data_IF_736976333787
#
_entry.id   IF_736976333787
#
_cell.length_a   1.000
_cell.length_b   1.000
_cell.length_c   1.000
_cell.angle_alpha   90.00
_cell.angle_beta   90.00
_cell.angle_gamma   90.00
#
_symmetry.space_group_name_H-M   'P 1'
#
loop_
_entity.id
_entity.type
_entity.pdbx_description
1 polymer ?
#
# COMPACT_ATOMS: atom_id res chain seq x y z
N UNK A 1 -16.13 -14.50 -3.53
CA UNK A 1 -14.87 -13.93 -3.61
C UNK A 1 -13.51 -14.26 -2.75
N UNK A 2 -12.92 -14.67 -3.49
CA UNK A 2 -11.20 -14.82 -3.35
C UNK A 2 -10.79 -13.73 -2.24
N UNK A 3 -9.94 -14.58 -1.50
CA UNK A 3 -9.09 -13.00 -0.80
C UNK A 3 -7.36 -13.21 -1.18
N UNK A 4 -6.54 -12.14 -1.52
CA UNK A 4 -5.62 -12.01 -2.10
C UNK A 4 -4.66 -11.27 -0.85
N UNK A 5 -3.73 -11.71 -0.85
CA UNK A 5 -2.64 -11.01 -0.30
C UNK A 5 -1.71 -10.39 -0.96
N UNK A 6 -1.06 -9.08 -0.65
CA UNK A 6 -0.53 -8.04 -2.05
C UNK A 6 0.66 -7.66 -0.47
N UNK A 7 1.94 -7.68 -0.85
CA UNK A 7 3.38 -7.38 -0.21
C UNK A 7 3.67 -6.62 -1.25
N UNK A 8 3.66 -5.17 -0.34
CA UNK A 8 4.39 -3.79 -1.21
C UNK A 8 5.88 -3.67 -0.39
N UNK A 9 6.98 -3.63 -0.61
CA UNK A 9 8.02 -3.31 -0.27
C UNK A 9 8.93 -2.00 -1.14
N UNK A 10 8.67 -1.10 -0.87
CA UNK A 10 9.04 0.54 -1.39
C UNK A 10 10.45 0.04 -1.70
N UNK A 11 11.17 0.38 -2.81
CA UNK A 11 12.18 0.17 -3.52
C UNK A 11 13.65 0.80 -2.83
N UNK A 12 12.97 2.07 -2.10
CA UNK A 12 13.59 3.33 -1.91
C UNK A 12 12.95 3.74 -0.33
N UNK A 13 14.02 3.14 0.96
CA UNK A 13 13.66 3.68 2.27
C UNK A 13 13.34 5.51 2.44
N UNK A 14 14.11 5.88 1.40
CA UNK A 14 14.15 7.45 1.49
C UNK A 14 12.44 8.26 1.37
N UNK A 15 11.99 7.19 0.31
CA UNK A 15 10.02 7.63 0.38
C UNK A 15 9.30 7.65 1.08
N UNK A 16 9.98 6.87 3.04
CA UNK A 16 9.04 6.47 3.77
C UNK A 16 9.40 7.47 5.10
N UNK A 17 11.04 7.74 4.58
CA UNK A 17 11.77 7.81 6.03
C UNK A 17 12.22 9.85 5.87
N UNK A 18 12.34 10.44 4.32
CA UNK A 18 12.67 11.46 4.16
C UNK A 18 11.11 12.58 3.54
N UNK A 19 10.26 13.17 4.38
CA UNK A 19 9.14 13.52 4.45
C UNK A 19 9.79 15.21 3.73
N UNK A 20 10.60 15.72 3.37
CA UNK A 20 11.47 17.12 3.01
C UNK A 20 11.20 16.47 1.59
N UNK A 21 10.82 15.82 0.73
CA UNK A 21 10.81 15.57 -0.62
C UNK A 21 9.46 15.84 -1.16
N UNK A 22 8.42 16.52 -1.35
CA UNK A 22 7.67 16.78 -1.74
C UNK A 22 7.19 15.59 -2.94
N UNK A 23 7.88 15.44 -3.56
CA UNK A 23 7.61 14.30 -4.63
C UNK A 23 7.27 13.29 -4.08
N UNK A 24 8.04 12.87 -3.21
CA UNK A 24 8.10 11.43 -2.69
C UNK A 24 6.73 11.34 -1.54
N UNK A 25 6.26 12.21 -1.02
CA UNK A 25 5.27 12.57 -0.54
C UNK A 25 4.19 12.32 -0.80
N UNK A 26 4.12 12.91 -1.85
CA UNK A 26 3.06 12.99 -2.72
C UNK A 26 2.60 11.37 -3.80
N UNK A 27 3.47 10.75 -3.72
CA UNK A 27 3.70 9.37 -4.41
C UNK A 27 3.06 8.57 -3.38
N UNK A 28 3.36 8.62 -2.10
CA UNK A 28 2.73 7.57 -0.85
C UNK A 28 1.51 8.27 -0.82
N UNK A 29 1.22 9.57 -0.73
CA UNK A 29 -0.13 9.97 -0.54
C UNK A 29 -1.10 9.68 -1.76
N UNK A 30 -0.75 9.39 -3.03
CA UNK A 30 -2.01 9.21 -3.98
C UNK A 30 -1.89 7.64 -3.74
N UNK A 31 -1.02 6.45 -3.31
CA UNK A 31 -0.93 5.64 -2.95
C UNK A 31 -2.22 5.36 -1.97
N UNK A 32 -1.56 5.78 -0.90
CA UNK A 32 -2.78 6.01 0.61
C UNK A 32 -4.47 6.11 -0.09
N UNK A 33 -4.39 7.34 -0.31
CA UNK A 33 -6.00 7.80 -1.50
C UNK A 33 -6.18 6.63 -2.49
N UNK A 34 -5.90 6.02 -3.54
CA UNK A 34 -6.34 4.83 -4.25
C UNK A 34 -6.39 3.75 -3.25
N UNK A 35 -5.84 3.01 -2.02
CA UNK A 35 -6.34 2.33 -1.67
C UNK A 35 -7.14 2.06 -0.28
N UNK A 36 -7.42 4.00 -0.02
CA UNK A 36 -8.99 4.11 0.70
C UNK A 36 -10.18 4.32 -0.37
N UNK A 37 -10.18 4.22 -1.13
CA UNK A 37 -11.14 4.95 -2.13
C UNK A 37 -11.50 3.16 -2.32
N UNK A 38 -10.60 2.26 -2.87
CA UNK A 38 -10.71 0.86 -2.81
C UNK A 38 -11.86 -0.01 -1.52
N UNK A 39 -11.52 0.37 -0.61
CA UNK A 39 -11.58 0.18 0.84
C UNK A 39 -12.73 0.62 0.82
N UNK A 40 -12.87 1.89 0.84
CA UNK A 40 -14.81 2.86 0.60
C UNK A 40 -15.89 1.90 -0.41
N UNK A 41 -14.81 1.21 -1.46
CA UNK A 41 -15.68 0.42 -1.97
C UNK A 41 -16.31 -1.17 -1.89
N UNK A 42 -15.13 -1.37 -1.08
CA UNK A 42 -15.37 -2.55 -0.24
C UNK A 42 -14.63 -3.73 -1.46
N UNK A 43 -13.95 -3.43 -2.07
CA UNK A 43 -12.39 -4.20 -2.78
C UNK A 43 -11.74 -4.58 -1.71
N UNK A 44 -11.10 -3.33 -1.28
CA UNK A 44 -9.81 -3.80 -0.13
C UNK A 44 -10.59 -3.84 1.08
N UNK A 45 -9.91 -5.19 1.89
CA UNK A 45 -10.74 -5.29 2.87
C UNK A 45 -9.81 -5.06 4.26
N UNK A 46 -8.73 -5.01 3.85
CA UNK A 46 -7.58 -4.43 4.82
C UNK A 46 -6.06 -3.59 4.05
N UNK A 47 -5.83 -2.53 4.71
CA UNK A 47 -4.65 -1.59 3.63
C UNK A 47 -3.63 -0.71 4.65
N UNK A 48 -2.54 -1.44 5.03
CA UNK A 48 -1.32 -0.67 5.66
C UNK A 48 -0.10 -0.72 5.35
N UNK A 49 0.60 -0.11 6.39
CA UNK A 49 2.76 -0.38 6.43
C UNK A 49 2.98 -1.12 8.10
N UNK A 50 3.63 -1.99 8.17
CA UNK A 50 4.66 -1.84 8.93
C UNK A 50 4.92 -0.52 9.74
N UNK A 51 4.95 -0.52 11.22
CA UNK A 51 5.06 0.77 11.87
C UNK A 51 6.60 1.01 12.04
N UNK A 52 7.78 0.09 11.50
CA UNK A 52 8.75 0.46 11.62
C UNK A 52 9.08 1.24 10.37
N UNK A 53 10.46 1.81 10.49
CA UNK A 53 11.12 2.96 9.31
C UNK A 53 12.87 2.38 8.97
N UNK A 54 12.87 1.47 8.96
CA UNK A 54 14.28 0.37 8.61
C UNK A 54 13.84 -0.20 7.27
N UNK A 55 14.61 -1.11 6.53
CA UNK A 55 14.43 -1.69 5.10
C UNK A 55 13.48 -2.69 5.42
N UNK A 56 13.24 -3.04 6.20
CA UNK A 56 12.25 -4.09 7.19
C UNK A 56 11.06 -3.82 6.65
N UNK A 57 10.86 -2.62 6.76
CA UNK A 57 9.37 -1.92 6.46
C UNK A 57 8.83 -2.52 5.15
N UNK A 58 7.07 -2.52 5.03
CA UNK A 58 6.67 -2.99 3.88
C UNK A 58 5.08 -2.67 4.12
N UNK A 59 4.06 -2.50 3.09
CA UNK A 59 2.88 -2.44 2.81
C UNK A 59 2.07 -3.83 2.75
N UNK A 60 1.32 -3.81 3.61
CA UNK A 60 0.04 -5.29 3.37
C UNK A 60 -1.48 -4.76 2.92
N UNK A 61 -1.07 -5.45 1.79
CA UNK A 61 -3.16 -5.17 1.82
C UNK A 61 -3.75 -7.00 1.28
N UNK A 62 -4.72 -6.52 1.79
CA UNK A 62 -5.79 -7.61 1.48
C UNK A 62 -7.10 -7.20 0.69
N UNK A 63 -7.14 -7.35 -0.28
CA UNK A 63 -8.72 -7.04 -1.13
C UNK A 63 -9.10 -9.29 -1.89
N UNK A 64 -10.35 -8.05 -2.34
CA UNK A 64 -10.67 -9.46 -3.22
C UNK A 64 -10.89 -9.27 -4.49
N UNK A 65 -10.61 -10.34 -5.32
CA UNK A 65 -10.85 -10.18 -6.71
C UNK A 65 -10.98 -11.66 -7.02
N UNK A 66 -11.37 -12.09 -7.99
CA UNK A 66 -12.02 -13.33 -8.78
C UNK A 66 -10.59 -14.17 -8.77
N UNK A 67 -9.60 -14.01 -9.64
CA UNK A 67 -8.50 -14.49 -9.78
C UNK A 67 -7.43 -13.74 -9.42
N UNK A 68 -5.90 -14.52 -8.91
CA UNK A 68 -4.81 -13.71 -8.95
C UNK A 68 -4.17 -12.44 -10.00
N UNK A 69 -4.55 -12.82 -10.98
CA UNK A 69 -4.35 -11.74 -11.91
C UNK A 69 -5.49 -10.25 -12.18
N UNK A 70 -6.44 -10.69 -11.18
CA UNK A 70 -7.09 -9.18 -11.42
C UNK A 70 -6.87 -9.15 -9.95
N UNK A 71 -6.10 -9.27 -9.44
CA UNK A 71 -5.46 -8.96 -7.79
C UNK A 71 -4.10 -8.18 -8.18
#
# INVERSE_FOLDING_TARGET
MPQFFYKLKPTRLVMLTDSSSEEKSQAVEKHYLYLKNLTEKGIIVMAGRTTNNDESTFGIVILKAETESDA
#
